data_IF_913961261644
#
_entry.id   IF_913961261644
#
_cell.length_a   1.000
_cell.length_b   1.000
_cell.length_c   1.000
_cell.angle_alpha   90.00
_cell.angle_beta   90.00
_cell.angle_gamma   90.00
#
_symmetry.space_group_name_H-M   'P 1'
#
loop_
_entity.id
_entity.type
_entity.pdbx_description
1 polymer ?
#
# COMPACT_ATOMS: atom_id res chain seq x y z
N UNK A 1 0.64 -0.99 20.82
CA UNK A 1 1.39 0.00 20.78
C UNK A 1 2.60 -1.11 21.86
N UNK A 2 3.35 -0.53 21.86
CA UNK A 2 4.77 -1.04 22.79
C UNK A 2 3.98 -0.87 24.26
N UNK A 3 3.48 0.29 24.78
CA UNK A 3 3.12 0.62 26.18
C UNK A 3 2.19 -0.27 26.79
N UNK A 4 1.33 -1.30 26.06
CA UNK A 4 0.43 -2.26 26.18
C UNK A 4 1.17 -3.64 26.24
N UNK A 5 2.34 -3.97 25.87
CA UNK A 5 3.26 -5.16 25.65
C UNK A 5 3.07 -6.07 26.75
N UNK A 6 3.18 -5.02 28.15
CA UNK A 6 2.60 -6.27 29.38
C UNK A 6 1.63 -7.02 29.77
N UNK A 7 0.69 -5.75 29.27
CA UNK A 7 -1.03 -6.09 29.61
C UNK A 7 -1.36 -6.63 28.74
N UNK A 8 -1.21 -6.81 27.76
CA UNK A 8 -1.62 -8.35 26.62
C UNK A 8 -0.98 -8.92 26.28
N UNK A 9 0.30 -8.35 25.62
CA UNK A 9 1.14 -9.87 24.80
C UNK A 9 1.39 -10.55 26.51
N UNK A 10 1.72 -10.28 27.32
CA UNK A 10 2.53 -11.03 27.96
C UNK A 10 0.78 -11.97 28.97
N UNK A 11 0.15 -11.42 28.89
CA UNK A 11 -1.40 -12.18 29.84
C UNK A 11 -1.34 -13.31 28.35
N UNK A 12 -1.90 -13.00 27.19
CA UNK A 12 -2.06 -13.70 26.07
C UNK A 12 -1.20 -14.89 25.92
N UNK A 13 0.33 -14.56 26.25
CA UNK A 13 1.01 -16.04 26.49
C UNK A 13 1.03 -17.01 27.75
N UNK A 14 0.63 -16.25 29.05
CA UNK A 14 0.79 -17.07 30.31
C UNK A 14 -0.75 -17.43 30.02
N UNK A 15 -2.15 -17.16 29.62
CA UNK A 15 -3.26 -17.68 29.65
C UNK A 15 -2.65 -18.73 28.56
N UNK A 16 -2.50 -18.93 27.70
CA UNK A 16 -2.62 -19.89 26.53
C UNK A 16 -2.01 -20.94 27.14
N UNK A 17 -0.50 -20.44 27.49
CA UNK A 17 0.54 -21.92 28.08
C UNK A 17 -0.14 -22.43 29.09
N UNK A 18 -0.88 -21.99 29.91
CA UNK A 18 -1.25 -22.16 31.12
C UNK A 18 -2.38 -23.35 31.14
N UNK A 19 -3.73 -22.32 30.23
CA UNK A 19 -4.70 -23.23 29.84
C UNK A 19 -5.18 -24.15 28.73
N UNK A 20 -4.15 -23.92 27.72
CA UNK A 20 -3.77 -25.13 26.91
C UNK A 20 -2.62 -26.37 27.32
N UNK A 21 -2.28 -26.49 28.13
CA UNK A 21 -1.46 -27.06 28.41
C UNK A 21 -1.96 -28.40 29.38
N UNK A 22 -2.01 -29.58 27.95
CA UNK A 22 -2.85 -30.87 28.48
C UNK A 22 -1.46 -31.68 28.50
N UNK A 23 -1.48 -33.02 29.18
CA UNK A 23 -0.90 -34.03 28.51
C UNK A 23 -0.74 -34.77 26.84
N UNK A 24 -1.45 -34.04 26.34
CA UNK A 24 -2.39 -34.37 24.75
C UNK A 24 -1.64 -33.48 24.09
N UNK A 25 -1.06 -32.17 24.04
CA UNK A 25 -0.93 -31.29 23.25
C UNK A 25 0.70 -30.48 24.13
N UNK A 26 1.58 -30.36 22.53
CA UNK A 26 2.87 -30.03 22.70
C UNK A 26 2.73 -28.72 23.17
N UNK A 27 4.12 -28.32 24.02
CA UNK A 27 4.29 -27.15 24.33
C UNK A 27 4.08 -25.99 23.52
N UNK A 28 4.67 -26.37 22.78
CA UNK A 28 5.03 -25.42 21.19
C UNK A 28 3.79 -25.15 20.91
N UNK A 29 2.52 -26.17 20.44
CA UNK A 29 1.11 -25.30 20.30
C UNK A 29 0.26 -25.02 21.40
N UNK A 30 1.16 -24.70 22.49
CA UNK A 30 0.33 -23.62 23.71
C UNK A 30 0.90 -21.91 23.41
N UNK A 31 1.92 -22.08 22.38
CA UNK A 31 2.35 -20.76 22.28
C UNK A 31 1.23 -19.79 20.86
N UNK A 32 0.75 -18.64 21.50
CA UNK A 32 -0.35 -17.89 20.94
C UNK A 32 0.16 -17.40 19.58
N UNK A 33 1.23 -17.02 19.68
CA UNK A 33 2.01 -16.03 17.80
C UNK A 33 3.75 -16.53 17.84
N UNK A 34 4.14 -16.76 17.19
CA UNK A 34 5.63 -16.68 16.92
C UNK A 34 5.54 -15.11 16.80
N UNK A 35 5.30 -14.17 16.31
CA UNK A 35 5.44 -12.60 16.04
C UNK A 35 5.15 -11.64 16.57
N UNK A 36 5.44 -10.62 17.64
CA UNK A 36 4.66 -10.02 17.73
C UNK A 36 5.24 -8.42 17.58
N UNK A 37 4.26 -7.74 16.26
CA UNK A 37 4.37 -6.47 15.71
C UNK A 37 4.12 -5.04 16.50
N UNK A 38 4.98 -4.75 17.25
CA UNK A 38 5.05 -3.41 18.07
C UNK A 38 4.46 -2.10 16.83
N UNK A 39 3.58 -1.73 16.36
CA UNK A 39 3.81 -0.46 15.83
C UNK A 39 3.98 0.83 16.99
N UNK A 40 4.19 1.98 16.48
CA UNK A 40 4.53 3.27 17.38
C UNK A 40 3.08 3.45 17.74
N UNK A 41 3.04 4.83 18.50
CA UNK A 41 2.22 5.57 18.86
C UNK A 41 2.45 6.48 17.97
N UNK A 42 0.60 7.01 17.90
CA UNK A 42 0.79 8.62 16.98
C UNK A 42 1.17 10.01 17.96
N UNK A 43 1.67 11.03 17.41
CA UNK A 43 1.74 12.07 18.55
C UNK A 43 1.70 13.35 17.64
N UNK A 44 1.18 14.13 17.96
CA UNK A 44 1.45 15.38 17.56
C UNK A 44 2.22 16.06 16.42
N UNK A 45 2.34 17.04 16.09
CA UNK A 45 3.29 17.68 15.51
C UNK A 45 4.37 17.92 16.11
N UNK A 46 4.18 18.51 17.50
CA UNK A 46 5.32 18.59 18.23
C UNK A 46 6.33 17.15 18.98
N UNK A 47 5.22 16.33 18.80
CA UNK A 47 6.03 15.00 19.34
C UNK A 47 5.11 14.93 20.79
N UNK A 48 4.08 15.33 20.88
CA UNK A 48 3.65 14.95 22.22
C UNK A 48 2.62 13.47 21.72
N UNK A 49 2.21 13.18 22.66
CA UNK A 49 1.62 11.84 22.92
C UNK A 49 -0.50 12.38 22.59
N UNK A 50 -0.91 12.07 21.69
CA UNK A 50 -2.50 12.49 21.16
C UNK A 50 -3.28 11.71 22.41
N UNK A 51 -3.87 12.73 23.03
CA UNK A 51 -5.15 12.29 23.83
C UNK A 51 -6.32 13.17 23.94
N UNK A 52 -7.33 11.41 24.37
CA UNK A 52 -8.77 12.57 24.22
C UNK A 52 -9.41 13.24 25.40
N UNK A 53 -7.95 13.60 26.09
CA UNK A 53 -8.42 14.60 27.09
C UNK A 53 -7.91 16.09 26.94
N UNK A 54 -6.76 15.91 25.74
CA UNK A 54 -6.48 17.44 25.25
C UNK A 54 -7.22 17.28 23.46
N UNK A 55 -8.56 17.61 23.54
CA UNK A 55 -9.06 17.75 22.19
C UNK A 55 -8.12 18.61 21.00
N UNK A 56 -7.85 19.76 21.17
CA UNK A 56 -6.95 20.82 20.63
C UNK A 56 -5.66 19.77 19.73
N UNK A 57 -5.14 18.70 20.29
CA UNK A 57 -4.17 18.06 19.79
C UNK A 57 -4.63 16.42 19.11
N UNK A 58 -5.41 16.08 19.28
CA UNK A 58 -6.20 15.15 18.76
C UNK A 58 -7.18 15.49 17.90
N UNK A 59 -6.62 14.60 16.55
CA UNK A 59 -7.08 14.05 15.45
C UNK A 59 -8.45 13.25 15.28
N UNK A 60 -9.35 13.71 14.72
CA UNK A 60 -10.60 12.59 15.01
C UNK A 60 -10.25 12.16 13.42
N UNK A 61 -10.19 10.75 13.43
CA UNK A 61 -10.22 9.93 12.13
C UNK A 61 -11.68 10.06 11.37
N UNK A 62 -12.64 10.39 11.69
CA UNK A 62 -13.76 10.65 11.25
C UNK A 62 -13.94 11.63 10.46
N UNK A 63 -13.68 13.17 11.12
CA UNK A 63 -13.55 14.29 10.40
C UNK A 63 -12.13 14.35 9.58
N UNK A 64 -11.30 13.45 9.36
CA UNK A 64 -10.81 13.31 8.71
C UNK A 64 -10.62 12.68 7.18
N UNK A 65 -11.66 11.54 7.83
CA UNK A 65 -11.90 11.02 6.56
C UNK A 65 -13.34 11.84 5.81
N UNK A 66 -13.85 12.14 6.05
CA UNK A 66 -14.94 13.55 5.69
C UNK A 66 -14.23 14.23 4.23
N UNK A 67 -13.16 15.04 5.20
CA UNK A 67 -12.55 16.02 4.62
C UNK A 67 -11.43 15.48 3.58
N UNK A 68 -10.69 14.70 3.82
CA UNK A 68 -9.68 14.17 2.46
C UNK A 68 -9.86 12.76 2.19
N UNK A 69 -10.88 11.51 2.52
CA UNK A 69 -11.18 10.65 1.96
C UNK A 69 -10.07 9.61 3.23
N UNK A 70 -10.91 8.22 3.08
CA UNK A 70 -10.19 7.23 3.88
C UNK A 70 -8.64 6.67 3.59
N UNK A 71 -8.64 6.73 2.06
CA UNK A 71 -7.42 6.39 1.62
C UNK A 71 -6.23 7.23 1.86
N UNK A 72 -6.60 8.58 1.99
CA UNK A 72 -5.75 9.61 2.27
C UNK A 72 -4.83 9.47 3.94
N UNK A 73 -5.81 9.45 4.59
CA UNK A 73 -5.89 8.65 6.18
C UNK A 73 -5.03 7.52 6.29
N UNK A 74 -5.29 6.64 6.09
CA UNK A 74 -4.59 5.23 5.80
C UNK A 74 -3.39 5.00 5.24
N UNK A 75 -2.62 6.15 4.35
CA UNK A 75 -1.24 6.33 4.04
C UNK A 75 -0.89 7.32 4.66
N UNK A 76 -1.31 8.10 5.72
CA UNK A 76 -0.43 9.02 6.58
C UNK A 76 -0.19 8.39 7.58
N UNK A 77 -1.05 7.04 8.32
CA UNK A 77 -1.01 6.41 8.92
C UNK A 77 0.39 5.11 8.75
N UNK A 78 0.43 4.94 7.68
CA UNK A 78 1.43 3.70 6.96
C UNK A 78 3.26 4.26 6.35
N UNK A 79 2.70 5.18 5.50
CA UNK A 79 4.05 5.68 4.96
C UNK A 79 4.52 6.71 5.93
N UNK A 80 5.88 6.15 6.19
CA UNK A 80 7.23 6.47 7.29
C UNK A 80 6.70 6.25 8.46
N UNK A 81 5.76 5.01 8.87
CA UNK A 81 5.97 3.87 9.35
C UNK A 81 7.19 2.88 9.79
N UNK A 82 7.50 2.53 11.00
CA UNK A 82 8.62 1.47 11.45
C UNK A 82 8.19 0.60 12.83
N UNK A 83 8.28 -0.46 12.78
CA UNK A 83 8.12 -0.80 13.69
C UNK A 83 9.06 -0.57 15.20
N UNK A 84 7.71 -0.60 16.09
CA UNK A 84 8.10 0.30 17.80
C UNK A 84 8.79 1.61 17.50
N UNK A 85 8.69 2.99 16.34
CA UNK A 85 8.35 3.68 16.24
C UNK A 85 7.76 4.86 16.66
N UNK A 86 7.34 5.71 17.10
CA UNK A 86 6.30 6.64 16.86
C UNK A 86 6.27 7.23 15.40
N UNK A 87 5.16 8.13 15.36
CA UNK A 87 4.92 8.58 13.98
C UNK A 87 4.23 9.59 14.27
N UNK A 88 4.83 10.93 14.01
CA UNK A 88 3.64 12.61 14.18
C UNK A 88 2.83 12.30 12.97
N UNK A 89 1.34 12.99 13.36
CA UNK A 89 0.22 13.05 12.49
C UNK A 89 -0.26 13.71 12.64
N UNK A 90 -0.34 14.69 11.16
CA UNK A 90 -1.20 16.24 11.08
C UNK A 90 -1.89 16.48 10.20
N UNK A 91 -3.00 17.51 9.90
CA UNK A 91 -4.04 17.66 9.00
C UNK A 91 -3.26 17.81 7.70
N UNK A 92 -1.81 19.00 7.75
CA UNK A 92 -1.37 18.52 6.16
C UNK A 92 -0.84 17.99 5.62
N UNK A 93 -0.13 16.42 6.40
CA UNK A 93 0.24 15.08 6.09
C UNK A 93 -0.64 14.67 5.45
N UNK A 94 -2.01 14.60 5.99
CA UNK A 94 -3.27 13.83 5.58
C UNK A 94 -3.64 14.77 4.11
N UNK A 95 -3.76 15.64 4.28
CA UNK A 95 -3.65 16.56 2.82
C UNK A 95 -2.86 15.73 2.02
N UNK A 96 -1.61 15.97 1.57
CA UNK A 96 -0.55 15.30 1.05
C UNK A 96 -0.70 14.21 0.21
N UNK A 97 -1.14 13.17 1.34
CA UNK A 97 -1.82 11.83 0.64
C UNK A 97 -2.88 12.10 0.05
N UNK A 98 -4.04 12.78 0.20
CA UNK A 98 -4.85 12.84 -0.68
C UNK A 98 -4.60 13.78 -2.33
N UNK A 99 -3.41 14.21 -1.99
CA UNK A 99 -2.76 14.91 -3.65
C UNK A 99 -2.87 13.63 -4.18
N UNK A 100 -2.17 12.74 -3.70
CA UNK A 100 -1.15 11.66 -4.04
C UNK A 100 -2.66 10.88 -4.81
N UNK A 101 -4.01 10.08 -4.02
CA UNK A 101 -4.90 9.68 -4.44
C UNK A 101 -5.61 10.28 -5.96
N UNK A 102 -5.42 10.95 -5.70
CA UNK A 102 -6.20 12.23 -6.56
C UNK A 102 -4.91 11.84 -7.93
N UNK A 103 -3.82 11.58 -7.70
CA UNK A 103 -3.03 11.70 -8.77
C UNK A 103 -3.07 10.27 -9.52
N UNK A 104 -3.43 9.28 -8.42
CA UNK A 104 -4.13 8.13 -8.92
C UNK A 104 -4.82 8.20 -9.57
N UNK A 105 -5.96 8.60 -9.43
CA UNK A 105 -7.58 9.03 -10.15
C UNK A 105 -6.96 9.28 -11.23
N UNK A 106 -6.30 10.41 -11.42
CA UNK A 106 -6.28 11.22 -12.95
C UNK A 106 -5.31 10.57 -14.03
N UNK A 107 -4.35 9.75 -13.42
CA UNK A 107 -3.19 8.93 -13.94
C UNK A 107 -4.37 7.64 -14.65
N UNK A 108 -4.72 6.94 -13.59
CA UNK A 108 -5.48 5.91 -14.50
C UNK A 108 -6.79 6.43 -15.34
N UNK A 109 -7.14 7.55 -15.13
CA UNK A 109 -8.73 8.22 -16.01
C UNK A 109 -7.33 8.57 -17.59
N UNK A 110 -6.20 9.07 -17.27
CA UNK A 110 -5.77 9.43 -18.56
C UNK A 110 -5.19 8.14 -19.46
N UNK A 111 -5.00 7.27 -18.63
CA UNK A 111 -4.52 5.64 -19.37
C UNK A 111 -5.74 5.40 -20.14
N UNK A 112 -6.93 5.26 -19.38
CA UNK A 112 -7.93 4.84 -19.75
C UNK A 112 -8.48 5.54 -20.86
N UNK A 113 -8.75 6.80 -21.21
CA UNK A 113 -8.86 7.94 -22.24
C UNK A 113 -8.17 7.42 -23.16
N UNK A 114 -6.83 6.95 -23.53
CA UNK A 114 -5.88 6.57 -24.73
C UNK A 114 -5.42 4.81 -24.73
N UNK A 115 -6.79 4.27 -24.44
CA UNK A 115 -6.67 2.85 -24.85
C UNK A 115 -8.05 3.01 -25.22
N UNK A 116 -8.05 1.73 -26.53
CA UNK A 116 -9.24 1.61 -26.71
C UNK A 116 -9.99 0.27 -26.10
N UNK A 117 -11.28 -0.29 -26.27
CA UNK A 117 -11.89 -1.35 -25.63
C UNK A 117 -10.95 -2.67 -25.74
N UNK A 118 -10.88 -2.71 -26.88
CA UNK A 118 -9.71 -3.70 -28.07
C UNK A 118 -8.62 -4.23 -26.96
N UNK A 119 -8.06 -3.18 -26.80
CA UNK A 119 -6.49 -2.73 -26.00
C UNK A 119 -6.82 -3.48 -24.28
N UNK A 120 -8.16 -3.63 -23.97
CA UNK A 120 -8.39 -3.84 -22.56
C UNK A 120 -8.50 -5.07 -22.60
N UNK A 121 -8.92 -5.86 -23.61
CA UNK A 121 -9.11 -7.29 -23.50
C UNK A 121 -7.74 -8.08 -23.69
N UNK A 122 -6.70 -7.60 -24.43
CA UNK A 122 -5.56 -7.91 -24.87
C UNK A 122 -4.59 -8.12 -23.33
N UNK A 123 -4.68 -9.49 -23.69
CA UNK A 123 -3.44 -9.69 -22.81
C UNK A 123 -2.09 -9.51 -22.49
N UNK A 124 -1.22 -9.13 -21.75
CA UNK A 124 0.30 -8.22 -21.86
C UNK A 124 1.28 -9.81 -22.24
N UNK A 125 1.61 -9.44 -23.16
CA UNK A 125 3.07 -10.56 -23.55
C UNK A 125 3.86 -9.51 -24.08
N UNK A 126 5.37 -10.44 -23.63
CA UNK A 126 6.52 -9.63 -23.50
C UNK A 126 7.20 -9.00 -24.99
N UNK A 127 6.40 -10.06 -25.89
CA UNK A 127 6.42 -9.35 -27.62
C UNK A 127 5.86 -8.11 -27.70
N UNK A 128 5.16 -7.52 -26.60
CA UNK A 128 4.14 -6.20 -26.90
C UNK A 128 5.33 -5.01 -26.94
N UNK A 129 6.46 -5.20 -25.74
CA UNK A 129 7.83 -4.20 -25.27
C UNK A 129 7.93 -3.91 -26.65
N UNK A 130 8.19 -2.71 -27.10
CA UNK A 130 8.61 -1.47 -28.28
C UNK A 130 9.85 -1.22 -27.87
N UNK A 131 9.69 -0.32 -27.11
CA UNK A 131 10.69 1.05 -26.85
C UNK A 131 11.34 0.76 -25.38
N UNK A 132 12.49 1.29 -25.36
CA UNK A 132 13.34 1.44 -24.38
C UNK A 132 12.65 1.87 -23.46
N UNK A 133 11.61 3.15 -23.48
CA UNK A 133 10.87 3.12 -22.01
C UNK A 133 10.19 2.43 -21.38
N UNK A 134 9.37 1.15 -22.52
CA UNK A 134 8.99 0.23 -22.62
C UNK A 134 9.44 -0.87 -21.64
N UNK A 135 10.81 -1.12 -21.66
CA UNK A 135 11.70 -2.09 -21.22
C UNK A 135 12.21 -1.36 -19.64
N UNK A 136 12.70 -0.27 -19.64
CA UNK A 136 12.84 0.90 -18.65
C UNK A 136 11.79 0.59 -17.36
N UNK A 137 10.26 0.82 -18.09
CA UNK A 137 9.32 1.07 -16.89
C UNK A 137 8.96 -0.42 -16.48
N UNK A 138 8.70 -1.56 -17.36
CA UNK A 138 8.77 -2.77 -16.80
C UNK A 138 9.61 -3.72 -15.61
N UNK A 139 11.49 -3.11 -16.54
CA UNK A 139 12.15 -3.07 -15.16
C UNK A 139 11.96 -2.71 -13.64
N UNK A 140 11.76 -1.50 -13.91
CA UNK A 140 11.25 -0.58 -12.62
C UNK A 140 10.36 -1.60 -12.03
N UNK A 141 9.09 -1.75 -12.34
CA UNK A 141 8.30 -2.18 -11.93
C UNK A 141 8.33 -3.89 -11.34
N UNK A 142 9.30 -4.49 -11.93
CA UNK A 142 9.73 -6.26 -12.12
C UNK A 142 10.80 -5.45 -10.18
N UNK A 143 11.76 -4.55 -10.27
CA UNK A 143 12.14 -4.21 -8.91
C UNK A 143 11.42 -3.92 -7.87
N UNK A 144 10.62 -3.06 -8.25
CA UNK A 144 9.40 -2.60 -7.47
C UNK A 144 8.65 -3.89 -6.34
N UNK A 145 8.47 -4.40 -7.63
CA UNK A 145 7.81 -6.37 -6.72
C UNK A 145 8.12 -6.92 -5.67
N UNK A 146 9.62 -6.92 -6.36
CA UNK A 146 10.60 -7.83 -5.96
C UNK A 146 10.98 -7.14 -4.26
N UNK A 147 11.27 -6.10 -4.14
CA UNK A 147 10.98 -5.24 -3.19
C UNK A 147 10.41 -5.01 -2.55
N UNK A 148 8.83 -4.41 -2.43
CA UNK A 148 7.65 -4.27 -1.85
C UNK A 148 7.69 -6.05 -1.08
N UNK A 149 7.89 -7.13 -1.88
CA UNK A 149 7.40 -8.70 -1.24
C UNK A 149 8.59 -8.96 0.03
N UNK A 150 9.64 -8.31 -0.31
CA UNK A 150 10.44 -8.47 0.29
C UNK A 150 10.19 -7.55 2.20
N UNK A 151 9.77 -6.35 1.79
CA UNK A 151 9.52 -5.53 2.96
C UNK A 151 8.29 -6.13 3.32
N UNK A 152 7.06 -6.36 2.97
CA UNK A 152 5.91 -7.09 3.34
C UNK A 152 6.26 -8.44 4.00
N UNK A 153 7.22 -9.34 3.82
CA UNK A 153 7.61 -10.62 4.71
C UNK A 153 8.32 -10.29 5.97
N UNK A 154 8.88 -8.83 6.12
CA UNK A 154 9.69 -8.47 6.69
C UNK A 154 8.72 -7.43 7.68
N UNK A 155 7.87 -7.25 7.79
CA UNK A 155 6.72 -5.89 8.58
C UNK A 155 7.07 -4.85 8.43
N UNK A 156 7.94 -4.42 7.49
CA UNK A 156 8.21 -3.22 7.08
C UNK A 156 7.23 -2.82 5.65
N UNK A 157 6.16 -2.41 6.59
CA UNK A 157 5.20 -2.11 5.62
C UNK A 157 5.19 -0.56 5.12
N UNK A 158 6.03 0.59 6.00
CA UNK A 158 5.99 2.07 5.83
C UNK A 158 6.95 1.83 4.18
N UNK A 159 7.97 0.67 4.38
CA UNK A 159 8.76 1.20 3.36
C UNK A 159 8.14 0.14 2.04
N UNK A 160 7.35 -0.80 2.23
CA UNK A 160 6.65 -1.20 1.05
C UNK A 160 5.81 0.03 0.60
N UNK A 161 4.88 0.56 1.89
CA UNK A 161 4.10 1.77 1.17
C UNK A 161 4.93 3.11 0.37
N UNK A 162 6.12 3.10 0.84
CA UNK A 162 6.88 4.66 0.38
C UNK A 162 7.32 4.14 -1.35
N UNK A 163 7.84 2.65 -1.24
CA UNK A 163 8.53 2.25 -2.87
C UNK A 163 7.36 2.33 -3.53
N UNK A 164 5.79 2.14 -3.38
CA UNK A 164 4.94 2.24 -4.27
C UNK A 164 4.47 3.54 -4.90
N UNK A 165 4.94 4.46 -3.42
CA UNK A 165 4.04 5.68 -3.58
C UNK A 165 5.49 6.52 -4.29
N UNK A 166 6.63 6.05 -4.29
CA UNK A 166 7.54 6.70 -5.66
C UNK A 166 7.99 5.94 -6.78
N UNK A 167 7.29 5.21 -7.10
CA UNK A 167 6.83 4.17 -8.30
C UNK A 167 6.44 5.00 -8.89
N UNK A 168 4.69 4.95 -8.24
CA UNK A 168 3.54 5.31 -9.39
C UNK A 168 3.57 7.11 -8.92
N UNK A 169 4.14 7.56 -8.64
CA UNK A 169 4.57 8.90 -8.66
C UNK A 169 5.20 9.69 -9.93
N UNK A 170 7.16 9.39 -9.64
CA UNK A 170 7.64 9.71 -10.25
C UNK A 170 8.29 8.89 -11.43
N UNK A 171 7.89 7.66 -11.45
CA UNK A 171 8.23 6.69 -12.28
C UNK A 171 7.22 6.35 -13.45
N UNK A 172 6.29 6.10 -13.50
CA UNK A 172 4.80 6.37 -13.73
C UNK A 172 4.23 6.98 -14.39
N UNK A 173 3.51 8.29 -13.19
CA UNK A 173 2.88 9.21 -13.80
C UNK A 173 4.08 10.31 -14.25
N UNK A 174 5.21 10.88 -13.81
CA UNK A 174 6.23 11.94 -14.37
C UNK A 174 7.30 11.77 -15.39
N UNK A 175 7.31 10.39 -15.71
CA UNK A 175 7.95 9.75 -16.77
C UNK A 175 7.14 8.95 -17.55
N UNK A 176 6.93 7.70 -17.64
CA UNK A 176 6.60 7.18 -18.32
C UNK A 176 4.98 7.41 -18.91
N UNK A 177 4.12 8.18 -18.45
CA UNK A 177 2.70 8.84 -18.52
C UNK A 177 2.68 9.02 -19.77
N UNK A 178 3.74 10.65 -19.42
CA UNK A 178 4.22 11.74 -19.84
C UNK A 178 5.16 11.23 -21.63
N UNK A 179 5.98 10.27 -21.41
CA UNK A 179 6.40 9.65 -22.85
C UNK A 179 5.25 9.10 -23.73
N UNK A 180 4.57 8.31 -23.45
CA UNK A 180 3.34 8.15 -23.55
C UNK A 180 2.25 9.13 -24.41
N UNK A 181 2.24 10.08 -24.10
CA UNK A 181 1.54 10.97 -25.01
C UNK A 181 1.96 11.18 -26.44
N UNK A 182 3.26 11.00 -26.98
CA UNK A 182 3.61 10.83 -27.75
C UNK A 182 3.55 9.93 -28.69
N UNK A 183 4.39 9.78 -29.67
CA UNK A 183 4.59 8.76 -31.02
C UNK A 183 5.02 7.41 -30.38
N UNK A 184 5.53 7.42 -29.00
CA UNK A 184 6.29 5.88 -28.39
C UNK A 184 4.77 5.66 -27.48
N UNK A 185 3.67 5.68 -27.73
CA UNK A 185 2.32 5.35 -26.95
C UNK A 185 2.48 3.66 -27.31
N UNK A 186 2.30 2.71 -25.72
CA UNK A 186 2.30 1.25 -26.05
C UNK A 186 1.29 1.05 -24.96
N UNK A 187 -0.09 1.40 -25.68
CA UNK A 187 -1.21 1.29 -24.80
C UNK A 187 -1.21 -0.45 -23.48
N UNK A 188 -0.58 -1.56 -24.19
CA UNK A 188 -0.76 -2.56 -23.35
C UNK A 188 0.13 -2.74 -22.84
N UNK A 189 1.62 -1.87 -22.78
CA UNK A 189 1.91 -1.58 -21.38
C UNK A 189 2.00 -0.53 -20.65
N UNK A 190 1.06 0.42 -20.81
CA UNK A 190 0.37 0.94 -19.86
C UNK A 190 -0.65 0.83 -19.03
N UNK A 191 -1.25 -0.23 -19.88
CA UNK A 191 -2.31 -0.70 -19.37
C UNK A 191 -1.99 -2.07 -17.86
N UNK A 192 -0.83 -2.56 -18.22
CA UNK A 192 0.19 -3.49 -17.49
C UNK A 192 0.70 -3.47 -16.48
N UNK A 193 0.97 -2.24 -16.54
CA UNK A 193 1.83 -1.19 -15.62
C UNK A 193 0.70 -0.67 -14.74
N UNK A 194 0.01 -0.28 -14.90
CA UNK A 194 -1.18 0.62 -14.43
C UNK A 194 -1.63 -0.84 -13.31
N UNK A 195 -2.65 -1.41 -13.83
CA UNK A 195 -3.03 -2.72 -13.43
C UNK A 195 -1.95 -3.52 -12.18
N UNK A 196 -1.29 -3.84 -12.21
CA UNK A 196 0.45 -4.20 -11.27
C UNK A 196 0.03 -3.18 -10.05
N UNK A 197 0.93 -2.05 -10.90
CA UNK A 197 0.75 -1.03 -9.15
C UNK A 197 -0.66 -0.86 -8.49
N UNK A 198 -1.64 -0.68 -8.91
CA UNK A 198 -3.00 -0.97 -8.64
C UNK A 198 -2.92 -2.05 -7.43
N UNK A 199 -2.76 -3.33 -8.18
CA UNK A 199 -2.74 -4.48 -7.23
C UNK A 199 -1.86 -3.79 -5.94
N UNK A 200 -0.65 -3.50 -5.90
CA UNK A 200 0.97 -3.28 -5.28
C UNK A 200 -0.10 -2.01 -3.93
N UNK A 201 -0.92 -1.42 -4.75
CA UNK A 201 -1.59 -0.26 -3.97
C UNK A 201 -2.96 -0.49 -3.20
N UNK A 202 -3.01 -1.57 -3.52
CA UNK A 202 -4.65 -2.28 -2.70
C UNK A 202 -4.67 -1.60 -1.09
N UNK A 203 -3.78 -2.73 -0.96
CA UNK A 203 -3.61 -2.80 0.24
C UNK A 203 -3.52 -2.09 1.60
N UNK A 204 -3.20 -0.58 1.02
CA UNK A 204 -2.87 1.06 1.23
C UNK A 204 -4.01 1.07 1.34
N UNK A 205 -4.43 1.71 -0.18
CA UNK A 205 -5.71 2.41 -0.50
C UNK A 205 -6.75 1.66 -1.36
N UNK A 206 -7.47 0.92 -0.32
CA UNK A 206 -8.63 0.04 -1.20
C UNK A 206 -9.99 0.60 -1.62
N UNK A 207 -9.95 1.75 -1.06
CA UNK A 207 -11.31 2.65 -1.80
C UNK A 207 -10.86 2.84 -3.74
N UNK A 208 -10.30 4.15 -3.51
CA UNK A 208 -9.89 4.20 -4.67
C UNK A 208 -9.04 3.39 -5.37
N UNK A 209 -8.63 2.62 -5.34
CA UNK A 209 -7.86 1.06 -6.51
C UNK A 209 -8.78 0.11 -6.71
N UNK A 210 -9.90 -0.20 -5.65
CA UNK A 210 -11.06 -0.66 -6.01
C UNK A 210 -11.92 -0.22 -7.09
N UNK A 211 -12.71 0.94 -7.06
CA UNK A 211 -13.06 2.24 -8.04
C UNK A 211 -12.78 1.57 -9.20
N UNK A 212 -10.93 1.98 -9.16
CA UNK A 212 -10.36 1.99 -10.52
C UNK A 212 -10.39 0.52 -11.02
N UNK A 213 -10.09 -0.63 -10.48
CA UNK A 213 -9.99 -1.73 -10.79
C UNK A 213 -11.44 -2.22 -11.52
N UNK A 214 -12.20 -1.53 -11.34
CA UNK A 214 -13.95 -2.13 -11.94
C UNK A 214 -13.86 -1.53 -13.40
N UNK A 215 -13.11 -0.94 -13.91
CA UNK A 215 -12.68 -0.24 -15.43
C UNK A 215 -11.83 -1.10 -16.60
N UNK A 216 -11.30 -2.20 -15.43
CA UNK A 216 -10.18 -2.81 -16.34
C UNK A 216 -11.07 -4.77 -15.90
N UNK A 217 -11.50 -4.90 -15.28
CA UNK A 217 -11.86 -6.01 -14.74
C UNK A 217 -13.37 -6.02 -14.28
N UNK A 218 -14.11 -7.56 -14.02
CA UNK A 218 -15.29 -7.72 -13.41
C UNK A 218 -15.34 -7.91 -12.44
N UNK A 219 -14.12 -8.43 -11.88
CA UNK A 219 -13.78 -9.64 -10.24
C UNK A 219 -13.21 -8.35 -9.61
N UNK A 220 -13.28 -8.45 -8.05
CA UNK A 220 -12.78 -7.60 -7.46
C UNK A 220 -11.16 -7.15 -7.23
N UNK A 221 -10.95 -6.53 -6.48
CA UNK A 221 -9.25 -6.14 -6.80
C UNK A 221 -8.66 -6.88 -5.16
N UNK A 222 -9.76 -7.08 -4.04
CA UNK A 222 -8.94 -7.74 -3.78
C UNK A 222 -8.95 -9.06 -3.06
N UNK A 223 -10.00 -10.07 -4.17
CA UNK A 223 -9.89 -11.10 -4.79
C UNK A 223 -8.78 -12.00 -5.88
N UNK A 224 -7.68 -10.65 -6.42
CA UNK A 224 -7.24 -10.81 -7.23
C UNK A 224 -5.55 -11.70 -6.60
N UNK A 225 -4.92 -11.89 -7.59
CA UNK A 225 -3.68 -12.64 -7.28
C UNK A 225 -2.66 -11.10 -6.94
N UNK A 226 -1.97 -11.62 -5.56
CA UNK A 226 -0.68 -10.87 -5.60
C UNK A 226 0.80 -10.75 -6.74
N UNK A 227 0.96 -9.62 -7.48
CA UNK A 227 1.78 -9.86 -8.11
C UNK A 227 2.88 -10.41 -7.96
N UNK A 228 3.47 -11.38 -8.54
CA UNK A 228 5.08 -12.06 -8.41
C UNK A 228 5.87 -11.34 -9.54
N UNK A 229 7.70 -11.72 -8.74
CA UNK A 229 8.08 -11.45 -9.42
C UNK A 229 8.80 -12.48 -10.25
N UNK A 230 8.96 -11.74 -11.76
CA UNK A 230 9.51 -12.77 -12.86
C UNK A 230 11.16 -12.62 -13.46
N UNK A 231 11.55 -12.94 -13.52
CA UNK A 231 13.44 -13.29 -13.45
C UNK A 231 13.19 -13.20 -15.02
N UNK A 232 12.61 -13.33 -15.82
CA UNK A 232 12.75 -13.60 -17.46
C UNK A 232 12.91 -12.51 -17.94
#
# INVERSE_FOLDING_TARGET
>A
GYDILFFWVGRMILASTYALRTDKLPEEKCIPFHTVYLHGLIRDRHGKKMSKSNPETCIDPLDMIEKYGADALRLSLVIGSSPGNDMSLYEEKIAGYRNFVNKIWNASRFALMNITKEDLKKEFEIGMVKSFADKWILTELQKLIKAVDVDIKNHRLGGAGTRIYDFIWQKYCDWYLEISKGEHKNPAVLIYVLKIALKLMHPFTPFVTETLWEHFNKSFLISESWPMYDKN
#
